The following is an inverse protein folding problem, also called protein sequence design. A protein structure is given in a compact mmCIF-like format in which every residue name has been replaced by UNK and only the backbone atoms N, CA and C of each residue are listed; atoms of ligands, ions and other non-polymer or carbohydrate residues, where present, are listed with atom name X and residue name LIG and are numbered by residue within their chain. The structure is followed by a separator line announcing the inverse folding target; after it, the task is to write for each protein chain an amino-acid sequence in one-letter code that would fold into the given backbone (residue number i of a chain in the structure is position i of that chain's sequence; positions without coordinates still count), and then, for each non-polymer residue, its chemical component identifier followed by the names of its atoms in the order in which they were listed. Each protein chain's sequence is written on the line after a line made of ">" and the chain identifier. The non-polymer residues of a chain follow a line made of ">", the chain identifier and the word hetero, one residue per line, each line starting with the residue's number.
data_IF_411931206767
#
_entry.id   IF_411931206767
#
_cell.length_a   1.000
_cell.length_b   1.000
_cell.length_c   1.000
_cell.angle_alpha   90.00
_cell.angle_beta   90.00
_cell.angle_gamma   90.00
#
_symmetry.space_group_name_H-M   'P 1'
#
loop_
_entity.id
_entity.type
_entity.pdbx_description
1 polymer ?
#
# COMPACT_ATOMS: atom_id res chain seq x y z
N UNK A 1 3.72 -13.82 -0.10
CA UNK A 1 4.89 -12.96 -0.89
C UNK A 1 5.49 -12.09 0.26
N UNK A 2 6.56 -11.70 0.47
CA UNK A 2 7.14 -10.54 1.24
C UNK A 2 7.35 -9.67 0.58
N UNK A 3 6.71 -8.33 1.10
CA UNK A 3 6.54 -7.23 0.60
C UNK A 3 7.98 -6.47 0.97
N UNK A 4 8.38 -5.17 0.18
CA UNK A 4 9.60 -5.09 0.18
C UNK A 4 9.76 -4.23 1.58
N UNK A 5 10.91 -3.97 1.95
CA UNK A 5 11.08 -3.51 3.02
C UNK A 5 11.64 -1.60 2.84
N UNK A 6 11.77 -1.82 1.78
CA UNK A 6 12.14 -0.33 1.12
C UNK A 6 11.19 0.56 1.11
N UNK A 7 10.92 1.80 1.21
CA UNK A 7 9.91 2.22 1.33
C UNK A 7 9.74 3.03 -0.12
N UNK A 8 10.64 3.05 -1.16
CA UNK A 8 10.05 3.54 -2.76
C UNK A 8 10.35 2.05 -3.47
N UNK A 9 10.24 1.13 -2.94
CA UNK A 9 9.83 -0.51 -3.75
C UNK A 9 8.53 -0.69 -2.69
N UNK A 10 8.16 -0.59 -1.51
CA UNK A 10 6.83 -0.53 -0.89
C UNK A 10 5.86 -0.16 -1.95
N UNK A 11 6.24 1.53 -1.79
CA UNK A 11 5.53 2.10 -2.32
C UNK A 11 5.00 1.83 -4.03
N UNK A 12 5.50 1.75 -4.56
CA UNK A 12 6.01 1.09 -6.14
C UNK A 12 4.64 -0.24 -6.20
N UNK A 13 5.47 -1.36 -5.48
CA UNK A 13 4.31 -2.03 -5.79
C UNK A 13 3.29 -2.06 -5.12
N UNK A 14 2.96 -1.37 -3.93
CA UNK A 14 1.63 -1.30 -2.91
C UNK A 14 0.63 -0.29 -4.25
N UNK A 15 0.81 0.23 -4.94
CA UNK A 15 0.21 1.00 -5.96
C UNK A 15 -0.09 -0.08 -7.48
N UNK A 16 1.37 -0.14 -7.58
CA UNK A 16 0.74 -1.14 -8.88
C UNK A 16 -0.44 -2.48 -8.41
N UNK A 17 -0.54 -3.29 -7.68
CA UNK A 17 -1.28 -3.93 -6.85
C UNK A 17 -2.52 -3.13 -6.82
N UNK A 18 -3.16 -2.37 -6.14
CA UNK A 18 -4.03 -1.41 -5.88
C UNK A 18 -4.82 -0.57 -7.19
N UNK A 19 -3.74 -0.86 -8.29
CA UNK A 19 -4.37 -0.21 -9.82
C UNK A 19 -4.90 -1.74 -10.82
N UNK A 20 -4.19 -2.93 -10.26
CA UNK A 20 -3.97 -4.08 -10.93
C UNK A 20 -5.08 -4.92 -10.54
N UNK A 21 -4.99 -5.43 -9.33
CA UNK A 21 -5.39 -6.48 -8.41
C UNK A 21 -6.57 -5.91 -7.30
N UNK A 22 -6.72 -4.94 -6.88
CA UNK A 22 -7.28 -4.68 -4.95
C UNK A 22 -8.54 -3.69 -5.78
N UNK A 23 -9.42 -3.43 -5.05
CA UNK A 23 -10.54 -2.34 -5.05
C UNK A 23 -10.48 -1.12 -4.35
N UNK A 24 -9.64 -1.80 -3.15
CA UNK A 24 -9.23 -0.84 -1.88
C UNK A 24 -7.89 -1.25 -1.48
N UNK A 25 -7.19 -0.58 -0.50
CA UNK A 25 -6.14 -0.82 0.36
C UNK A 25 -6.57 -1.87 1.26
N UNK A 26 -8.28 -1.80 1.68
CA UNK A 26 -8.22 -2.88 2.67
C UNK A 26 -8.50 -4.23 2.27
N UNK A 27 -9.01 -4.52 1.09
CA UNK A 27 -8.97 -5.84 0.03
C UNK A 27 -7.76 -6.38 0.34
N UNK A 28 -6.78 -5.69 -0.25
CA UNK A 28 -5.35 -5.51 -0.59
C UNK A 28 -4.53 -6.04 0.71
N UNK A 29 -4.69 -5.17 1.45
CA UNK A 29 -4.23 -5.77 3.12
C UNK A 29 -4.91 -6.93 3.54
N UNK A 30 -6.14 -7.45 3.53
CA UNK A 30 -7.01 -8.85 3.91
C UNK A 30 -6.18 -9.95 3.14
N UNK A 31 -6.09 -9.67 2.21
CA UNK A 31 -5.58 -11.03 1.04
C UNK A 31 -4.19 -11.06 1.54
N UNK A 32 -3.39 -10.06 1.45
CA UNK A 32 -2.09 -10.05 1.99
C UNK A 32 -1.41 -10.40 3.06
N UNK A 33 -2.51 -10.04 4.14
CA UNK A 33 -2.61 -10.54 5.49
C UNK A 33 -1.33 -8.99 5.94
N UNK A 34 -1.29 -8.40 5.67
CA UNK A 34 -0.85 -7.15 6.49
C UNK A 34 -1.55 -6.28 6.84
N UNK A 35 -1.05 -5.52 7.94
CA UNK A 35 -1.78 -5.06 8.90
C UNK A 35 -1.61 -2.92 8.08
N UNK A 36 -3.38 -2.81 7.74
CA UNK A 36 -3.19 -1.48 7.28
C UNK A 36 -2.42 -0.27 7.66
N UNK A 37 -2.75 0.12 8.93
CA UNK A 37 -2.24 0.94 9.95
C UNK A 37 -0.44 1.16 10.25
N UNK A 38 -0.01 -0.42 10.13
CA UNK A 38 1.31 -0.40 9.66
C UNK A 38 1.96 0.15 8.61
N UNK A 39 1.25 -0.23 7.42
CA UNK A 39 2.02 -0.31 5.92
C UNK A 39 1.80 1.57 5.55
N UNK A 40 0.46 1.91 6.05
CA UNK A 40 0.18 3.42 5.75
C UNK A 40 1.62 4.40 6.76
N UNK A 41 1.50 4.39 7.92
CA UNK A 41 2.19 4.54 8.75
C UNK A 41 3.60 4.39 8.17
N UNK A 42 3.79 3.11 7.82
CA UNK A 42 4.78 3.08 6.52
C UNK A 42 5.74 4.17 5.69
N UNK A 43 4.50 3.73 4.96
CA UNK A 43 4.59 5.01 4.01
C UNK A 43 4.52 6.37 4.25
N UNK A 44 3.81 6.67 4.82
CA UNK A 44 3.70 8.10 5.35
C UNK A 44 5.12 8.75 6.34
N UNK A 45 5.89 7.59 7.31
CA UNK A 45 7.48 7.93 7.67
C UNK A 45 8.15 8.50 6.27
N UNK A 46 7.50 7.71 5.45
CA UNK A 46 8.50 8.13 3.96
C UNK A 46 7.87 9.08 3.42
N UNK A 47 7.13 10.18 3.78
CA UNK A 47 6.35 11.29 3.17
C UNK A 47 5.15 10.85 2.11
N UNK A 48 4.69 9.51 1.39
CA UNK A 48 3.27 9.25 1.12
C UNK A 48 2.05 9.38 1.69
N UNK A 49 1.03 9.39 0.94
CA UNK A 49 -0.52 9.41 1.53
C UNK A 49 -1.05 9.00 0.81
N UNK A 50 -1.93 7.80 1.66
CA UNK A 50 -3.02 7.21 0.69
C UNK A 50 -4.47 7.90 0.60
N UNK A 51 -4.32 8.10 -0.77
CA UNK A 51 -5.90 8.60 -1.47
C UNK A 51 -6.60 7.18 -1.50
N UNK A 52 -8.15 7.30 -0.64
CA UNK A 52 -9.19 6.66 -1.11
C UNK A 52 -10.06 6.87 -2.26
N UNK A 53 -9.93 7.52 -2.39
CA UNK A 53 -10.94 8.41 -4.01
C UNK A 53 -10.19 7.48 -4.65
N UNK A 54 -8.75 7.69 -5.09
CA UNK A 54 -8.24 7.54 -5.88
C UNK A 54 -7.59 6.08 -6.00
N UNK A 55 -8.18 5.40 -4.46
CA UNK A 55 -7.18 4.01 -4.39
C UNK A 55 -5.50 3.87 -4.75
N UNK A 56 -5.17 4.82 -4.32
CA UNK A 56 -2.98 5.28 -4.35
C UNK A 56 -2.38 5.43 -3.19
N UNK A 57 -1.50 5.73 -3.53
CA UNK A 57 -0.36 6.06 -2.38
C UNK A 57 0.21 7.52 -3.08
N UNK A 58 0.37 8.66 -2.91
CA UNK A 58 0.99 9.64 -3.59
C UNK A 58 1.89 10.07 -3.01
#
# INVERSE_FOLDING_TARGET
>A
MELPKDPMMLFSVINMKLRDCYSSLDELCEDMNVNKDELVSQLKAAGFEYSAEHNKFW
#
